data_IF_503067120837
#
_entry.id   IF_503067120837
#
_cell.length_a   1.000
_cell.length_b   1.000
_cell.length_c   1.000
_cell.angle_alpha   90.00
_cell.angle_beta   90.00
_cell.angle_gamma   90.00
#
_symmetry.space_group_name_H-M   'P 1'
#
loop_
_entity.id
_entity.type
_entity.pdbx_description
1 polymer ?
#
# COMPACT_ATOMS: atom_id res chain seq x y z
N UNK A 1 7.42 -52.38 10.99
CA UNK A 1 6.58 -51.96 9.62
C UNK A 1 5.52 -51.52 10.44
N UNK A 2 5.65 -49.93 11.16
CA UNK A 2 4.37 -49.36 11.26
C UNK A 2 3.61 -48.33 10.32
N UNK A 3 2.57 -47.60 10.31
CA UNK A 3 1.59 -47.21 9.48
C UNK A 3 2.26 -45.57 9.95
N UNK A 4 2.52 -44.97 8.95
CA UNK A 4 2.31 -43.71 8.91
C UNK A 4 1.28 -42.75 9.30
N UNK A 5 1.00 -42.32 10.56
CA UNK A 5 0.29 -41.44 11.12
C UNK A 5 1.36 -39.91 11.06
N UNK A 6 0.30 -38.78 9.87
CA UNK A 6 1.17 -37.85 10.06
C UNK A 6 0.10 -36.50 8.83
N UNK A 7 -0.21 -35.94 9.23
CA UNK A 7 -1.26 -34.48 8.53
C UNK A 7 -0.47 -34.24 7.43
N UNK A 8 -1.15 -34.25 6.17
CA UNK A 8 -1.26 -33.64 5.13
C UNK A 8 -1.67 -32.41 4.86
N UNK A 9 -1.24 -31.29 5.91
CA UNK A 9 -1.58 -29.67 6.15
C UNK A 9 -0.33 -29.06 5.92
N UNK A 10 0.94 -29.39 4.96
CA UNK A 10 2.02 -28.44 5.32
C UNK A 10 1.75 -27.75 3.18
N UNK A 11 1.98 -26.42 3.29
CA UNK A 11 1.96 -26.38 1.99
C UNK A 11 1.11 -25.98 0.39
N UNK A 12 -0.32 -25.65 0.78
CA UNK A 12 -0.95 -25.23 -0.38
C UNK A 12 -0.73 -23.76 -0.74
N UNK A 13 -0.60 -23.61 -2.48
CA UNK A 13 0.23 -21.91 -3.00
C UNK A 13 -0.71 -21.06 -1.71
N UNK A 14 0.33 -20.17 -1.06
CA UNK A 14 -0.15 -19.07 -0.47
C UNK A 14 -0.65 -18.34 -1.82
N UNK A 15 -1.73 -18.08 -2.29
CA UNK A 15 -2.72 -17.44 -3.06
C UNK A 15 -2.70 -16.22 -2.63
N UNK A 16 -1.50 -15.30 -2.32
CA UNK A 16 -1.24 -14.32 -2.01
C UNK A 16 -1.87 -12.85 -3.42
N UNK A 17 -3.77 -13.31 -3.51
CA UNK A 17 -4.18 -12.67 -4.68
C UNK A 17 -3.77 -11.26 -4.62
N UNK A 18 -3.15 -11.15 -5.70
CA UNK A 18 -3.01 -9.40 -5.79
C UNK A 18 -4.08 -8.75 -6.86
N UNK A 19 -4.64 -9.55 -7.14
CA UNK A 19 -5.56 -9.09 -8.01
C UNK A 19 -6.28 -7.52 -7.61
N UNK A 20 -5.93 -7.32 -6.64
CA UNK A 20 -6.76 -5.94 -6.00
C UNK A 20 -5.79 -5.02 -5.78
N UNK A 21 -4.37 -5.24 -6.38
CA UNK A 21 -3.29 -3.88 -6.14
C UNK A 21 -3.49 -2.63 -7.33
N UNK A 22 -3.91 -1.79 -6.42
CA UNK A 22 -4.01 -0.84 -6.97
C UNK A 22 -2.73 0.38 -6.62
N UNK A 23 -2.98 1.59 -7.18
CA UNK A 23 -2.03 2.78 -7.32
C UNK A 23 -2.70 3.87 -6.95
N UNK A 24 -2.48 4.77 -6.06
CA UNK A 24 -2.94 6.21 -5.54
C UNK A 24 -2.19 6.94 -5.90
N UNK A 25 -1.94 8.43 -6.13
CA UNK A 25 -0.88 9.43 -6.44
C UNK A 25 -1.16 10.45 -7.30
N UNK A 26 -0.17 11.32 -7.33
CA UNK A 26 0.09 12.68 -8.19
C UNK A 26 1.41 12.34 -8.67
N UNK A 27 1.37 12.98 -10.39
CA UNK A 27 2.51 12.99 -11.23
C UNK A 27 2.68 13.86 -11.90
N UNK A 28 3.95 14.34 -12.10
CA UNK A 28 4.47 15.78 -12.81
C UNK A 28 3.70 15.60 -14.59
N UNK A 29 2.97 14.81 -14.86
CA UNK A 29 2.48 14.75 -16.17
C UNK A 29 0.96 15.71 -16.00
N UNK A 30 0.74 15.36 -14.92
CA UNK A 30 -0.91 15.94 -14.38
C UNK A 30 -1.25 17.44 -13.30
N UNK A 31 0.14 17.47 -13.18
CA UNK A 31 0.44 18.45 -12.04
C UNK A 31 1.51 18.99 -11.53
N UNK A 32 1.22 20.65 -11.58
CA UNK A 32 2.05 21.54 -11.34
C UNK A 32 2.86 21.39 -10.03
N UNK A 33 4.19 21.68 -10.20
CA UNK A 33 5.11 21.81 -9.30
C UNK A 33 4.84 22.28 -7.76
N UNK A 34 3.76 23.20 -7.13
CA UNK A 34 3.41 23.36 -6.30
C UNK A 34 2.45 23.20 -5.64
N UNK A 35 1.66 21.81 -6.34
CA UNK A 35 0.70 20.89 -5.98
C UNK A 35 1.27 19.85 -5.66
N UNK A 36 2.77 19.29 -6.67
CA UNK A 36 3.27 18.24 -6.14
C UNK A 36 4.33 18.07 -4.92
N UNK A 37 4.31 19.53 -4.48
CA UNK A 37 5.33 19.82 -3.19
C UNK A 37 4.35 19.37 -2.12
N UNK A 38 2.94 20.16 -2.21
CA UNK A 38 2.18 19.69 -1.17
C UNK A 38 2.41 17.97 -0.70
N UNK A 39 1.84 16.95 -1.70
CA UNK A 39 2.43 15.73 -1.63
C UNK A 39 3.41 15.17 -1.24
N UNK A 40 4.05 15.90 -1.07
CA UNK A 40 5.53 15.15 -0.93
C UNK A 40 5.19 14.61 1.06
N UNK A 41 5.50 12.90 1.41
CA UNK A 41 5.86 12.46 2.04
C UNK A 41 7.04 12.44 2.83
N UNK A 42 7.00 12.72 4.28
CA UNK A 42 8.01 12.82 4.37
C UNK A 42 8.48 11.50 5.58
N UNK A 43 9.60 11.24 5.99
CA UNK A 43 9.66 9.99 6.79
C UNK A 43 8.33 9.71 7.85
N UNK A 44 8.20 11.23 7.93
CA UNK A 44 7.53 10.98 9.85
C UNK A 44 6.36 10.27 9.04
N UNK A 45 5.55 11.36 8.10
CA UNK A 45 4.06 10.81 7.08
C UNK A 45 4.14 9.37 7.05
N UNK A 46 5.38 9.10 6.41
CA UNK A 46 5.71 7.60 6.04
C UNK A 46 5.09 6.55 7.22
N UNK A 47 5.63 7.34 8.26
CA UNK A 47 5.21 6.00 9.40
C UNK A 47 4.29 5.83 10.21
N UNK A 48 2.86 7.15 10.12
CA UNK A 48 2.17 7.46 10.24
C UNK A 48 0.67 6.48 9.01
N UNK A 49 1.24 6.95 7.68
CA UNK A 49 0.64 6.24 6.90
C UNK A 49 0.92 4.83 7.00
N UNK A 50 2.07 4.20 7.22
CA UNK A 50 2.16 2.61 7.51
C UNK A 50 1.03 1.95 8.74
N UNK A 51 1.50 3.20 10.32
CA UNK A 51 0.29 2.52 10.94
C UNK A 51 -1.47 3.11 10.93
N UNK A 52 -1.80 3.62 10.44
CA UNK A 52 -3.06 3.93 9.87
C UNK A 52 -3.54 2.91 9.12
N UNK A 53 -2.63 2.10 7.78
CA UNK A 53 -2.54 0.82 7.21
C UNK A 53 -3.03 -0.10 7.70
N UNK A 54 -2.30 -0.48 8.62
CA UNK A 54 -2.38 -1.47 9.98
C UNK A 54 -3.82 -1.54 10.48
N UNK A 55 -4.16 -0.29 10.77
CA UNK A 55 -5.51 -0.44 11.26
C UNK A 55 -6.54 -0.31 10.69
N UNK A 56 -6.69 -0.12 9.37
CA UNK A 56 -7.86 -0.29 8.51
C UNK A 56 -7.52 -1.71 7.57
N UNK A 57 -7.02 -2.92 8.22
CA UNK A 57 -6.72 -3.54 7.94
C UNK A 57 -5.53 -3.75 6.02
N UNK A 58 -4.90 -3.21 5.95
CA UNK A 58 -4.01 -2.75 4.84
C UNK A 58 -2.67 -3.70 4.77
N UNK A 59 -2.36 -5.19 4.61
CA UNK A 59 -1.30 -5.62 5.17
C UNK A 59 -0.45 -5.46 4.16
N UNK A 60 -0.77 -5.16 2.87
CA UNK A 60 0.50 -5.07 1.52
C UNK A 60 0.30 -3.27 1.14
N UNK A 61 1.17 -2.48 1.73
CA UNK A 61 1.39 -1.18 1.26
C UNK A 61 2.94 -0.64 1.52
N UNK A 62 3.16 -0.10 0.52
CA UNK A 62 4.46 0.96 0.79
C UNK A 62 3.76 2.48 -0.11
N UNK A 63 5.01 3.41 -0.08
CA UNK A 63 4.83 4.52 -0.84
C UNK A 63 6.22 5.17 -1.59
N UNK A 64 6.17 5.56 -2.73
CA UNK A 64 6.91 6.19 -3.73
C UNK A 64 6.90 7.36 -3.51
N UNK A 65 7.80 8.30 -2.72
CA UNK A 65 7.82 10.03 -2.81
C UNK A 65 8.74 10.09 -3.45
N UNK A 66 8.69 10.70 -4.33
CA UNK A 66 10.01 11.38 -4.99
C UNK A 66 9.71 12.95 -5.45
N UNK A 67 10.80 13.75 -6.29
CA UNK A 67 10.34 15.06 -6.75
C UNK A 67 9.36 15.30 -8.10
N UNK A 68 9.16 14.18 -8.49
CA UNK A 68 8.43 13.59 -9.80
C UNK A 68 7.18 13.49 -9.69
N UNK A 69 7.21 12.07 -8.60
CA UNK A 69 5.76 12.02 -7.91
C UNK A 69 5.39 11.38 -6.55
N UNK A 70 4.06 11.78 -6.43
CA UNK A 70 3.95 10.85 -5.18
C UNK A 70 2.86 9.82 -5.45
N UNK A 71 3.24 8.72 -4.82
CA UNK A 71 2.24 7.17 -5.26
C UNK A 71 2.17 6.34 -4.08
N UNK A 72 1.24 5.90 -4.01
CA UNK A 72 0.76 5.16 -2.81
C UNK A 72 0.51 3.67 -3.52
N UNK A 73 1.01 2.26 -2.86
CA UNK A 73 0.21 1.70 -3.49
C UNK A 73 0.34 0.25 -2.94
N UNK A 74 -0.65 -0.67 -3.06
CA UNK A 74 -1.47 -2.06 -2.17
C UNK A 74 -2.13 -2.56 -2.67
N UNK A 75 -2.39 -3.44 -2.24
CA UNK A 75 -3.64 -5.07 -1.83
C UNK A 75 -4.80 -4.35 -0.84
N UNK A 76 -5.85 -3.69 -1.88
CA UNK A 76 -6.95 -3.53 -0.95
C UNK A 76 -8.30 -3.59 -1.51
N UNK A 77 -9.37 -3.79 -1.02
CA UNK A 77 -10.77 -3.73 -1.35
C UNK A 77 -11.35 -2.84 -2.49
N UNK A 78 -10.71 -1.59 -2.01
CA UNK A 78 -11.32 -0.49 -3.04
C UNK A 78 -10.08 0.71 -3.27
N UNK A 79 -9.73 1.15 -3.91
CA UNK A 79 -8.84 2.19 -4.43
C UNK A 79 -9.16 3.65 -3.62
N UNK A 80 -10.16 3.85 -3.54
CA UNK A 80 -10.29 5.41 -2.57
C UNK A 80 -9.47 4.85 -0.73
N UNK A 81 -9.65 3.53 -0.72
CA UNK A 81 -9.03 3.72 1.08
C UNK A 81 -7.40 4.02 0.83
N UNK A 82 -6.78 3.72 -0.62
CA UNK A 82 -5.10 4.55 -0.96
C UNK A 82 -5.90 6.18 -1.12
N UNK A 83 -6.25 6.88 -1.47
CA UNK A 83 -6.63 7.93 -1.62
C UNK A 83 -6.74 8.76 -0.67
N UNK A 84 -7.73 8.45 0.55
CA UNK A 84 -7.89 8.67 1.39
C UNK A 84 -6.77 9.16 2.65
N UNK A 85 -6.09 7.64 2.40
CA UNK A 85 -4.91 7.29 3.11
C UNK A 85 -3.81 8.24 2.51
N UNK A 86 -3.47 8.32 1.43
CA UNK A 86 -2.53 9.62 0.90
C UNK A 86 -2.33 10.73 1.51
N UNK A 87 -3.87 11.35 0.45
CA UNK A 87 -4.37 12.72 1.18
C UNK A 87 -4.66 12.88 2.60
N UNK A 88 -4.96 12.36 3.41
CA UNK A 88 -4.76 12.65 4.87
C UNK A 88 -3.52 13.55 5.82
N UNK A 89 -2.72 12.21 5.04
CA UNK A 89 -1.45 12.89 5.07
C UNK A 89 -0.39 13.78 4.40
N UNK A 90 -1.43 14.32 3.92
CA UNK A 90 -0.33 15.16 3.02
C UNK A 90 -1.12 16.79 2.13
N UNK A 91 -2.05 16.71 2.80
CA UNK A 91 -3.02 17.36 1.94
C UNK A 91 -3.83 18.13 2.85
#
# INVERSE_FOLDING_TARGET
MYPYSGNEEMYGPNNDDISRFYIAGINYRKTDAAIRGQFAVTPENYQLILAEARKTDIKEIFILSTCNRTEIYGVVSNPSQLIELLYKYTA
#
